data_IF_672481384656
#
_entry.id   IF_672481384656
#
_cell.length_a   1.000
_cell.length_b   1.000
_cell.length_c   1.000
_cell.angle_alpha   90.00
_cell.angle_beta   90.00
_cell.angle_gamma   90.00
#
_symmetry.space_group_name_H-M   'P 1'
#
loop_
_entity.id
_entity.type
_entity.pdbx_description
1 polymer ?
#
# COMPACT_ATOMS: atom_id res chain seq x y z
N UNK A 1 -14.58 7.70 3.25
CA UNK A 1 -13.18 7.69 2.87
C UNK A 1 -13.18 6.57 1.78
N UNK A 2 -13.44 7.32 0.53
CA UNK A 2 -13.39 5.91 -1.00
C UNK A 2 -12.47 5.79 -1.33
N UNK A 3 -12.20 4.12 -1.05
CA UNK A 3 -10.44 3.84 -1.17
C UNK A 3 -10.76 3.70 -2.62
N UNK A 4 -9.68 3.97 -3.59
CA UNK A 4 -10.07 3.82 -4.91
C UNK A 4 -8.78 2.08 -5.44
N UNK A 5 -8.00 1.60 -3.91
CA UNK A 5 -6.51 0.73 -4.20
C UNK A 5 -7.68 -0.42 -4.91
N UNK A 6 -7.29 -0.89 -6.02
CA UNK A 6 -8.13 -1.84 -6.33
C UNK A 6 -7.68 -2.99 -5.47
N UNK A 7 -7.13 -2.99 -4.51
CA UNK A 7 -6.57 -4.38 -3.61
C UNK A 7 -7.19 -4.13 -2.15
N UNK A 8 -7.92 -2.94 -1.82
CA UNK A 8 -9.38 -2.82 -0.64
C UNK A 8 -10.50 -3.08 -0.55
N UNK A 9 -10.64 -4.00 -0.34
CA UNK A 9 -12.34 -4.70 0.26
C UNK A 9 -13.51 -3.92 -0.10
N UNK A 10 -12.91 -2.59 0.23
CA UNK A 10 -14.05 -1.72 0.11
C UNK A 10 -14.08 -0.41 -1.11
N UNK A 11 -13.62 -0.94 -2.05
CA UNK A 11 -13.32 -0.45 -3.27
C UNK A 11 -13.81 -0.77 -4.34
N UNK A 12 -15.05 -0.37 -5.44
CA UNK A 12 -15.34 -0.04 -5.95
C UNK A 12 -14.76 -1.53 -7.45
N UNK A 13 -13.47 -1.43 -7.19
CA UNK A 13 -12.46 -1.99 -8.78
C UNK A 13 -12.07 -2.99 -7.48
N UNK A 14 -12.29 -3.41 -6.64
CA UNK A 14 -11.81 -4.93 -5.55
C UNK A 14 -12.28 -5.83 -6.92
N UNK A 15 -11.16 -6.91 -7.21
CA UNK A 15 -11.06 -7.61 -7.74
C UNK A 15 -12.05 -9.42 -6.32
N UNK A 16 -13.15 -9.22 -7.64
CA UNK A 16 -13.92 -11.19 -7.07
C UNK A 16 -12.84 -11.93 -6.81
N UNK A 17 -11.87 -12.14 -7.45
CA UNK A 17 -10.44 -13.13 -7.63
C UNK A 17 -9.92 -12.57 -6.67
N UNK A 18 -9.73 -11.74 -5.71
CA UNK A 18 -9.02 -11.40 -4.09
C UNK A 18 -9.64 -12.17 -3.26
N UNK A 19 -9.24 -13.64 -2.76
CA UNK A 19 -9.73 -14.59 -2.19
C UNK A 19 -8.61 -14.88 -1.43
N UNK A 20 -8.45 -15.73 0.42
CA UNK A 20 -7.49 -16.01 1.04
C UNK A 20 -6.86 -16.71 0.00
N UNK A 21 -5.30 -17.14 0.69
CA UNK A 21 -4.42 -16.47 1.26
C UNK A 21 -3.88 -14.68 1.02
N UNK A 22 -3.81 -14.96 -0.31
CA UNK A 22 -3.85 -13.48 -1.38
C UNK A 22 -3.98 -12.36 -0.48
N UNK A 23 -5.08 -12.64 -0.50
CA UNK A 23 -6.35 -11.06 -0.31
C UNK A 23 -5.53 -10.51 1.07
N UNK A 24 -5.26 -11.37 1.79
CA UNK A 24 -5.04 -11.22 3.26
C UNK A 24 -3.25 -10.53 3.28
N UNK A 25 -2.84 -10.96 2.38
CA UNK A 25 -0.97 -10.55 2.08
C UNK A 25 -1.48 -9.02 1.52
N UNK A 26 -1.80 -8.59 0.67
CA UNK A 26 -2.36 -7.58 -0.76
C UNK A 26 -2.80 -6.32 -0.28
N UNK A 27 -3.90 -7.09 0.45
CA UNK A 27 -5.21 -5.61 0.95
C UNK A 27 -4.80 -5.10 2.34
N UNK A 28 -4.72 -3.99 2.12
CA UNK A 28 -4.24 -2.48 3.30
C UNK A 28 -5.08 -2.77 4.36
N UNK A 29 -6.47 -3.15 4.13
CA UNK A 29 -7.28 -3.26 5.10
C UNK A 29 -7.25 -4.45 5.93
N UNK A 30 -6.78 -5.46 5.47
CA UNK A 30 -5.69 -6.81 6.64
C UNK A 30 -4.98 -6.94 7.03
N UNK A 31 -4.22 -6.25 6.32
CA UNK A 31 -2.40 -6.13 6.73
C UNK A 31 -3.21 -5.43 7.96
N UNK A 32 -2.85 -5.63 9.24
CA UNK A 32 -3.42 -4.62 10.93
C UNK A 32 -2.04 -4.11 11.35
N UNK A 33 -1.46 -3.27 12.08
CA UNK A 33 -0.23 -3.06 13.09
C UNK A 33 -0.16 -4.92 13.39
N UNK A 34 1.79 -4.57 13.14
CA UNK A 34 2.84 -4.33 12.70
C UNK A 34 2.97 -4.51 11.39
N UNK A 35 2.10 -5.16 10.34
CA UNK A 35 2.42 -4.90 8.72
C UNK A 35 2.07 -3.46 8.02
N UNK A 36 0.91 -2.93 8.63
CA UNK A 36 0.82 -1.86 8.27
C UNK A 36 1.58 -0.52 8.73
N UNK A 37 2.63 -0.55 9.73
CA UNK A 37 3.98 0.37 10.24
C UNK A 37 4.70 0.56 8.88
N UNK A 38 4.14 2.18 8.49
CA UNK A 38 5.21 2.86 7.97
C UNK A 38 6.43 3.14 8.42
N UNK A 39 7.68 2.37 8.32
CA UNK A 39 8.58 3.17 9.38
C UNK A 39 8.46 4.91 8.79
N UNK A 40 8.53 6.08 10.36
CA UNK A 40 8.68 6.86 10.08
C UNK A 40 10.60 7.20 9.72
N UNK A 41 10.32 7.10 8.33
CA UNK A 41 11.50 7.75 7.60
C UNK A 41 11.64 8.83 7.01
N UNK A 42 12.72 9.20 8.02
CA UNK A 42 13.22 10.53 8.24
C UNK A 42 14.00 11.21 6.91
N UNK A 43 14.22 10.25 5.80
CA UNK A 43 14.49 10.75 4.28
C UNK A 43 14.04 9.91 3.81
N UNK A 44 13.91 10.60 2.47
CA UNK A 44 13.53 9.86 1.18
C UNK A 44 14.94 8.89 0.84
N UNK A 45 14.64 7.87 0.07
CA UNK A 45 15.93 7.03 -0.31
C UNK A 45 16.40 7.46 -1.06
N UNK A 46 18.13 7.25 -1.05
CA UNK A 46 19.06 7.92 -2.05
C UNK A 46 18.45 7.87 -4.06
N UNK A 47 17.98 7.22 -3.94
CA UNK A 47 17.29 7.42 -6.17
C UNK A 47 16.44 8.58 -5.96
N UNK A 48 15.62 8.50 -4.87
CA UNK A 48 14.24 9.17 -4.96
C UNK A 48 15.35 11.09 -4.24
N UNK A 49 16.52 10.43 -3.61
CA UNK A 49 17.13 11.79 -3.41
C UNK A 49 17.89 12.68 -4.72
N UNK A 50 18.85 11.66 -5.52
CA UNK A 50 19.14 11.93 -6.59
C UNK A 50 18.32 12.11 -7.82
N UNK A 51 17.02 11.79 -7.85
CA UNK A 51 16.12 12.43 -8.75
C UNK A 51 15.71 13.88 -8.34
N UNK A 52 15.34 14.16 -7.10
CA UNK A 52 14.94 15.33 -7.16
C UNK A 52 16.18 16.34 -7.11
N UNK A 53 17.63 15.88 -6.88
CA UNK A 53 18.34 16.70 -7.10
C UNK A 53 18.73 17.13 -8.98
N UNK A 54 17.70 15.98 -9.69
CA UNK A 54 18.12 16.41 -11.25
C UNK A 54 17.06 17.54 -11.77
N UNK A 55 16.23 18.17 -10.87
CA UNK A 55 15.45 19.31 -11.58
C UNK A 55 16.01 20.53 -11.29
#
# INVERSE_FOLDING_TARGET
IVCENRNCKFSPSHPRDCVPPKCKQTCWQYRQYPQQYSPNINSVCPTCQQAAMRH
#
